data_IF_178362122750
#
_entry.id   IF_178362122750
#
_cell.length_a   1.000
_cell.length_b   1.000
_cell.length_c   1.000
_cell.angle_alpha   90.00
_cell.angle_beta   90.00
_cell.angle_gamma   90.00
#
_symmetry.space_group_name_H-M   'P 1'
#
loop_
_entity.id
_entity.type
_entity.pdbx_description
1 polymer ?
#
# COMPACT_ATOMS: atom_id res chain seq x y z
N UNK A 1 29.49 19.89 1.52
CA UNK A 1 29.89 18.09 1.56
C UNK A 1 29.13 17.63 3.02
N UNK A 2 28.45 16.72 2.47
CA UNK A 2 27.59 15.64 3.44
C UNK A 2 28.86 14.72 4.32
N UNK A 3 29.04 14.92 5.55
CA UNK A 3 29.70 14.30 6.41
C UNK A 3 29.00 12.89 6.99
N UNK A 4 27.66 12.69 7.68
CA UNK A 4 26.89 11.90 8.06
C UNK A 4 25.91 11.56 7.31
N UNK A 5 25.03 10.49 7.68
CA UNK A 5 23.92 9.66 7.30
C UNK A 5 23.13 9.42 8.64
N UNK A 6 21.98 10.06 9.10
CA UNK A 6 21.55 9.12 10.46
C UNK A 6 19.86 8.68 9.89
N UNK A 7 19.86 7.64 10.64
CA UNK A 7 18.69 6.74 10.29
C UNK A 7 17.78 6.88 11.57
N UNK A 8 16.93 6.97 11.87
CA UNK A 8 16.11 7.65 12.75
C UNK A 8 15.05 6.41 13.54
N UNK A 9 15.39 6.12 14.67
CA UNK A 9 14.79 4.66 15.22
C UNK A 9 12.93 4.75 15.45
N UNK A 10 12.62 4.18 14.57
CA UNK A 10 10.99 4.14 14.79
C UNK A 10 10.28 5.53 13.46
N UNK A 11 10.93 5.77 12.57
CA UNK A 11 10.26 7.26 12.33
C UNK A 11 10.82 8.39 13.24
N UNK A 12 9.27 9.60 12.36
CA UNK A 12 9.52 10.78 13.70
C UNK A 12 9.65 10.37 14.60
N UNK A 13 9.27 9.66 15.78
CA UNK A 13 8.90 9.59 17.25
C UNK A 13 11.13 9.13 17.56
N UNK A 14 11.99 8.51 16.33
CA UNK A 14 13.50 8.68 16.41
C UNK A 14 13.74 9.94 16.83
N UNK A 15 13.37 10.58 15.84
CA UNK A 15 13.94 12.37 15.90
C UNK A 15 13.14 12.94 17.52
N UNK A 16 11.74 13.08 17.65
CA UNK A 16 11.21 13.63 18.72
C UNK A 16 12.48 12.55 19.89
N UNK A 17 12.18 11.84 20.22
CA UNK A 17 12.84 10.67 21.47
C UNK A 17 14.81 11.23 21.43
N UNK A 18 15.05 11.58 20.35
CA UNK A 18 17.10 11.92 20.65
C UNK A 18 17.32 10.36 19.96
N UNK A 19 16.88 9.63 19.20
CA UNK A 19 16.83 7.91 19.33
C UNK A 19 17.69 7.95 17.07
N UNK A 20 18.46 8.53 17.48
CA UNK A 20 19.30 8.29 16.04
C UNK A 20 20.20 6.82 15.87
N UNK A 21 20.37 6.62 14.62
CA UNK A 21 21.83 5.81 13.95
C UNK A 21 22.54 6.77 12.93
N UNK A 22 24.28 6.27 13.17
CA UNK A 22 24.34 6.49 12.52
C UNK A 22 25.18 5.52 11.75
N UNK A 23 24.04 5.77 10.35
CA UNK A 23 24.22 4.84 9.54
C UNK A 23 25.22 4.97 8.56
N UNK A 24 26.78 5.71 8.89
CA UNK A 24 28.63 5.92 8.27
C UNK A 24 28.82 4.82 8.91
N UNK A 25 28.69 4.33 9.86
CA UNK A 25 29.26 3.55 10.81
C UNK A 25 28.94 1.98 10.80
N UNK A 26 28.08 1.64 9.59
CA UNK A 26 27.42 0.65 9.53
C UNK A 26 28.14 -0.32 8.08
N UNK A 27 28.08 -1.36 8.13
CA UNK A 27 29.00 -2.08 7.63
C UNK A 27 28.79 -2.09 5.85
N UNK A 28 29.15 -1.50 5.21
CA UNK A 28 28.68 -1.39 3.46
C UNK A 28 28.11 -2.53 3.00
N UNK A 29 28.76 -3.97 3.13
CA UNK A 29 28.10 -4.96 2.86
C UNK A 29 26.73 -4.81 3.24
N UNK A 30 26.77 -5.20 4.55
CA UNK A 30 24.95 -4.83 5.73
C UNK A 30 24.10 -3.67 5.06
N UNK A 31 24.92 -2.91 4.62
CA UNK A 31 23.78 -1.76 4.10
C UNK A 31 23.58 -1.96 2.56
N UNK A 32 24.59 -2.97 1.82
CA UNK A 32 23.87 -3.22 0.12
C UNK A 32 22.58 -4.09 0.65
N UNK A 33 23.11 -5.03 2.03
CA UNK A 33 21.47 -6.18 1.73
C UNK A 33 20.66 -5.78 2.10
N UNK A 34 20.12 -4.28 2.76
CA UNK A 34 18.60 -3.68 2.90
C UNK A 34 18.15 -3.87 1.75
N UNK A 35 18.23 -3.75 0.51
CA UNK A 35 17.67 -3.85 -0.79
C UNK A 35 16.55 -5.29 -1.17
N UNK A 36 17.62 -6.20 -0.03
CA UNK A 36 16.94 -7.84 -0.06
C UNK A 36 15.99 -7.87 1.17
N UNK A 37 16.03 -7.30 1.94
CA UNK A 37 15.49 -7.63 3.60
C UNK A 37 13.96 -7.06 3.54
N UNK A 38 13.18 -7.71 3.90
CA UNK A 38 11.81 -7.23 4.16
C UNK A 38 11.58 -6.73 5.41
N UNK A 39 10.26 -5.44 5.28
CA UNK A 39 10.13 -5.20 6.26
C UNK A 39 11.15 -3.48 6.49
N UNK A 40 10.81 -2.74 7.50
CA UNK A 40 11.75 -1.84 7.81
C UNK A 40 12.64 -1.97 8.66
N UNK A 41 14.10 -1.81 8.45
CA UNK A 41 15.51 -2.32 8.85
C UNK A 41 15.30 -0.96 10.34
N UNK A 42 15.20 0.16 10.10
CA UNK A 42 15.03 1.11 11.36
C UNK A 42 13.88 1.43 12.16
N UNK A 43 12.87 -0.16 12.00
CA UNK A 43 11.28 -0.29 12.47
C UNK A 43 10.91 1.54 11.85
N UNK A 44 9.17 1.25 12.15
CA UNK A 44 8.15 2.45 11.88
C UNK A 44 7.31 2.26 12.91
N UNK A 45 6.72 3.70 12.51
CA UNK A 45 5.87 4.19 13.61
C UNK A 45 4.30 4.37 13.10
N UNK A 46 3.17 4.66 13.46
CA UNK A 46 2.26 5.33 13.15
C UNK A 46 2.15 6.60 13.62
N UNK A 47 2.68 7.30 13.60
CA UNK A 47 2.59 8.64 14.97
C UNK A 47 2.07 9.50 14.21
N UNK A 48 1.10 10.50 14.20
CA UNK A 48 0.45 11.46 13.37
C UNK A 48 0.74 13.18 14.34
N UNK A 49 1.76 13.81 13.48
CA UNK A 49 1.87 15.06 14.22
C UNK A 49 1.06 15.84 14.41
N UNK A 50 1.02 16.72 15.55
CA UNK A 50 -0.39 17.91 15.31
C UNK A 50 0.02 19.18 14.71
N UNK A 51 -0.92 20.12 14.26
CA UNK A 51 -0.40 21.10 13.74
C UNK A 51 -0.02 22.24 14.67
N UNK A 52 1.38 22.48 14.09
CA UNK A 52 2.09 22.98 14.89
C UNK A 52 1.82 24.80 14.95
N UNK A 53 0.63 24.86 14.53
CA UNK A 53 -0.62 26.43 14.65
C UNK A 53 -1.20 26.18 16.26
N UNK A 54 -1.58 25.02 16.26
CA UNK A 54 -2.33 24.49 17.59
C UNK A 54 -1.08 24.30 18.82
N UNK A 55 -0.14 23.36 18.53
CA UNK A 55 0.88 22.88 18.99
C UNK A 55 2.10 22.86 18.60
N UNK A 56 2.94 23.19 18.55
CA UNK A 56 4.39 23.66 17.99
C UNK A 56 5.93 22.44 18.91
N UNK A 57 5.42 22.59 20.10
CA UNK A 57 6.65 21.41 20.87
C UNK A 57 7.00 20.19 20.97
N UNK A 58 6.32 19.36 19.77
CA UNK A 58 7.22 18.47 19.04
C UNK A 58 8.09 19.00 17.86
N UNK A 59 8.05 19.89 17.21
CA UNK A 59 8.50 20.56 16.35
C UNK A 59 9.24 21.53 16.60
N UNK A 60 9.91 21.89 17.28
CA UNK A 60 10.51 22.80 18.52
C UNK A 60 11.59 21.42 18.65
N UNK A 61 11.20 20.48 19.15
CA UNK A 61 11.94 19.20 19.57
C UNK A 61 12.87 19.06 18.24
N UNK A 62 11.87 18.48 17.43
CA UNK A 62 12.54 18.59 16.02
C UNK A 62 13.66 19.12 15.81
N UNK A 63 13.28 20.07 15.56
CA UNK A 63 14.28 21.63 15.28
C UNK A 63 15.58 21.31 15.88
N UNK A 64 15.32 21.16 17.33
CA UNK A 64 16.66 21.01 18.50
C UNK A 64 17.28 20.12 18.01
N UNK A 65 16.81 18.70 17.67
CA UNK A 65 17.49 17.57 16.91
C UNK A 65 18.52 17.60 15.76
N UNK A 66 17.57 18.26 15.22
CA UNK A 66 18.19 18.75 13.71
C UNK A 66 19.04 20.00 14.04
N UNK A 67 19.35 20.68 14.79
CA UNK A 67 20.27 21.56 15.07
C UNK A 67 21.61 20.86 16.21
N UNK A 68 21.24 19.93 16.81
CA UNK A 68 22.42 19.13 17.16
C UNK A 68 23.43 18.34 16.83
N UNK A 69 22.64 17.60 15.74
CA UNK A 69 23.37 16.88 15.05
C UNK A 69 23.78 17.60 13.59
N UNK A 70 23.09 18.65 13.44
CA UNK A 70 23.62 19.60 12.19
C UNK A 70 22.91 18.86 10.92
N UNK A 71 21.85 18.21 11.44
CA UNK A 71 20.59 17.76 10.26
C UNK A 71 20.45 19.29 8.78
N UNK A 72 20.93 18.61 7.94
CA UNK A 72 20.36 19.95 6.86
C UNK A 72 19.52 19.27 5.43
N UNK A 73 19.53 18.02 5.39
CA UNK A 73 18.75 16.97 4.85
C UNK A 73 17.86 16.36 5.32
N UNK A 74 16.53 16.11 5.19
CA UNK A 74 15.70 15.11 5.78
C UNK A 74 14.93 14.62 4.72
N UNK A 75 15.19 13.26 4.88
CA UNK A 75 14.22 12.52 3.42
C UNK A 75 13.47 11.76 4.22
N UNK A 76 11.73 11.02 4.26
CA UNK A 76 11.02 10.98 4.85
C UNK A 76 10.42 9.81 3.66
N UNK A 77 10.77 8.54 4.37
CA UNK A 77 9.55 7.36 3.36
C UNK A 77 8.64 7.23 4.12
N UNK A 78 7.46 7.32 3.08
CA UNK A 78 6.13 6.96 3.87
C UNK A 78 5.36 7.04 3.05
N UNK A 79 3.71 7.23 3.32
CA UNK A 79 2.20 7.70 2.85
C UNK A 79 1.89 8.44 2.95
N UNK A 80 0.89 8.62 2.76
CA UNK A 80 -0.20 10.02 2.76
C UNK A 80 0.18 10.71 3.84
N UNK A 81 0.16 10.18 5.24
CA UNK A 81 0.44 10.83 6.28
C UNK A 81 1.96 11.53 6.48
N UNK A 82 2.89 10.16 5.76
CA UNK A 82 4.27 10.78 5.83
C UNK A 82 4.25 12.20 5.44
N UNK A 83 4.09 12.20 3.75
CA UNK A 83 3.67 13.37 3.22
C UNK A 83 3.41 14.80 3.78
N UNK A 84 2.52 14.56 4.29
CA UNK A 84 1.62 15.50 5.59
C UNK A 84 2.88 16.05 6.41
N UNK A 85 3.54 15.06 7.14
CA UNK A 85 4.64 15.35 8.02
C UNK A 85 5.95 16.04 7.77
N UNK A 86 5.63 15.65 6.29
CA UNK A 86 6.99 16.40 5.19
C UNK A 86 6.81 18.18 5.51
N UNK A 87 5.62 18.52 4.82
CA UNK A 87 4.95 19.25 4.64
C UNK A 87 4.84 20.37 5.71
N UNK A 88 4.37 19.98 7.23
CA UNK A 88 4.43 20.68 8.17
C UNK A 88 5.91 20.89 9.07
N UNK A 89 6.37 19.54 9.10
CA UNK A 89 8.09 20.22 9.10
C UNK A 89 8.66 20.91 7.97
N UNK A 90 8.85 21.13 6.87
CA UNK A 90 9.39 21.78 5.91
C UNK A 90 8.97 23.49 6.32
N UNK A 91 7.35 23.58 6.46
CA UNK A 91 6.92 24.70 7.24
C UNK A 91 7.16 25.47 8.34
N UNK A 92 7.72 24.66 9.19
CA UNK A 92 7.62 24.84 10.65
C UNK A 92 9.33 25.45 10.40
N UNK A 93 10.14 24.48 9.72
CA UNK A 93 11.67 24.93 10.04
C UNK A 93 11.99 26.20 9.23
N UNK A 94 11.10 26.37 8.12
CA UNK A 94 11.19 27.46 7.01
C UNK A 94 10.58 28.96 7.89
N UNK A 95 9.93 28.77 8.98
CA UNK A 95 9.47 29.78 9.33
C UNK A 95 10.61 30.29 10.83
N UNK A 96 10.76 29.59 11.22
CA UNK A 96 12.22 29.60 11.88
C UNK A 96 13.25 29.77 11.91
N UNK A 97 13.84 29.58 10.45
CA UNK A 97 14.86 30.55 10.01
C UNK A 97 15.94 28.85 9.63
N UNK A 98 15.32 28.11 10.02
CA UNK A 98 16.27 27.04 10.03
C UNK A 98 16.34 26.57 8.23
N UNK A 99 17.43 26.49 7.68
CA UNK A 99 17.72 26.07 6.62
C UNK A 99 17.75 24.76 6.75
N UNK A 100 16.69 23.72 5.81
CA UNK A 100 17.12 22.23 5.74
C UNK A 100 16.18 21.84 4.20
N UNK A 101 16.38 20.86 4.00
CA UNK A 101 15.64 20.68 2.54
C UNK A 101 15.29 18.98 2.91
N UNK A 102 13.92 19.39 2.76
CA UNK A 102 12.88 18.47 2.65
C UNK A 102 12.44 17.44 1.82
N UNK A 103 12.86 16.19 1.69
CA UNK A 103 11.80 15.23 0.22
C UNK A 103 11.61 14.09 0.89
N UNK A 104 9.93 14.02 0.51
CA UNK A 104 8.90 13.05 0.30
C UNK A 104 9.18 11.78 -0.61
N UNK A 105 9.87 10.63 0.11
CA UNK A 105 10.12 9.62 -0.36
C UNK A 105 8.86 8.84 -0.45
N UNK A 106 7.85 8.62 -1.35
CA UNK A 106 6.96 7.82 -1.89
C UNK A 106 6.77 6.23 -1.56
N UNK A 107 6.12 5.88 -0.11
CA UNK A 107 6.12 4.00 0.18
C UNK A 107 4.66 3.81 0.44
N UNK A 108 4.41 2.97 -0.51
CA UNK A 108 2.87 2.47 -0.04
C UNK A 108 2.71 1.07 -0.73
N UNK A 109 2.02 0.22 -0.32
CA UNK A 109 1.78 -1.19 -1.05
C UNK A 109 0.18 -0.80 -1.05
N UNK A 110 -0.57 0.19 -0.77
CA UNK A 110 -2.19 0.25 -1.02
C UNK A 110 -1.79 0.96 -2.58
N UNK A 111 -0.47 1.79 -3.55
CA UNK A 111 -0.44 2.55 -3.97
C UNK A 111 -1.51 3.41 -4.50
N UNK A 112 -1.69 4.27 -3.43
CA UNK A 112 -2.74 5.21 -3.46
C UNK A 112 -2.14 7.09 -3.30
N UNK A 113 -1.02 6.86 -3.19
CA UNK A 113 -0.11 8.12 -3.38
C UNK A 113 -0.54 8.96 -4.61
N UNK A 114 -1.23 10.20 -4.66
CA UNK A 114 -1.22 10.84 -5.89
C UNK A 114 -0.16 11.48 -6.32
N UNK A 115 -0.25 11.98 -7.82
CA UNK A 115 0.85 12.69 -8.04
C UNK A 115 2.23 11.67 -9.19
N UNK A 116 2.20 10.11 -8.56
CA UNK A 116 3.28 9.03 -8.87
C UNK A 116 2.17 7.90 -9.98
N UNK A 117 3.03 7.65 -10.68
CA UNK A 117 2.59 6.60 -11.77
C UNK A 117 1.84 5.53 -10.86
N UNK A 118 3.01 4.69 -9.98
CA UNK A 118 2.90 4.07 -8.60
C UNK A 118 3.67 4.24 -7.65
N UNK A 119 3.67 3.42 -6.72
CA UNK A 119 4.87 3.35 -5.48
C UNK A 119 5.29 2.09 -5.34
N UNK A 120 6.55 2.38 -4.69
CA UNK A 120 7.09 1.29 -3.78
C UNK A 120 6.47 0.60 -3.09
N UNK A 121 6.94 -0.94 -2.95
CA UNK A 121 6.28 -1.60 -2.45
C UNK A 121 5.16 -2.43 -3.08
N UNK A 122 4.16 -1.61 -3.81
CA UNK A 122 2.96 -1.96 -4.38
C UNK A 122 3.21 -2.84 -5.43
N UNK A 123 4.66 -2.71 -6.36
CA UNK A 123 4.92 -4.13 -7.45
C UNK A 123 5.13 -5.23 -7.18
N UNK A 124 5.58 -5.24 -5.61
CA UNK A 124 5.81 -6.48 -4.96
C UNK A 124 4.83 -7.13 -4.57
N UNK A 125 4.10 -6.57 -3.38
CA UNK A 125 2.72 -6.76 -3.46
C UNK A 125 1.70 -7.28 -4.36
N UNK A 126 1.40 -6.34 -5.37
CA UNK A 126 0.69 -7.60 -6.09
C UNK A 126 1.29 -8.56 -7.36
N UNK A 127 2.60 -8.74 -7.13
CA UNK A 127 3.44 -9.95 -7.68
C UNK A 127 2.53 -11.10 -6.67
N UNK A 128 3.04 -10.87 -5.14
CA UNK A 128 2.50 -12.13 -4.05
C UNK A 128 1.27 -12.02 -4.42
N UNK A 129 0.15 -11.26 -4.66
CA UNK A 129 -1.22 -11.21 -4.44
C UNK A 129 -1.47 -12.58 -5.53
N UNK A 130 -1.25 -12.06 -7.07
CA UNK A 130 -1.35 -12.59 -8.39
C UNK A 130 -0.70 -14.00 -8.34
N UNK A 131 0.14 -14.15 -7.98
CA UNK A 131 0.99 -15.31 -7.64
C UNK A 131 -0.14 -16.35 -6.55
N UNK A 132 -0.02 -16.25 -5.08
CA UNK A 132 -0.82 -16.71 -4.55
C UNK A 132 -2.39 -17.05 -5.00
N UNK A 133 -2.74 -15.99 -5.57
CA UNK A 133 -4.21 -16.50 -6.43
C UNK A 133 -4.17 -17.46 -7.22
N UNK A 134 -3.12 -17.43 -8.20
CA UNK A 134 -2.89 -18.75 -8.85
C UNK A 134 -2.68 -20.62 -8.22
N UNK A 135 -1.87 -19.83 -7.42
CA UNK A 135 -1.35 -21.10 -6.54
C UNK A 135 -3.13 -21.94 -5.70
N UNK A 136 -3.83 -20.72 -5.32
CA UNK A 136 -4.90 -21.43 -4.74
C UNK A 136 -5.51 -21.47 -5.14
N UNK A 137 -6.17 -20.98 -6.76
CA UNK A 137 -6.51 -22.06 -7.89
C UNK A 137 -6.31 -23.37 -8.44
N UNK A 138 -4.84 -23.36 -8.38
CA UNK A 138 -4.68 -24.51 -8.54
C UNK A 138 -4.42 -25.48 -7.90
N UNK A 139 -4.63 -25.28 -6.45
CA UNK A 139 -5.42 -26.21 -5.01
C UNK A 139 -6.43 -26.78 -5.19
N UNK A 140 -7.31 -25.13 -5.47
CA UNK A 140 -9.17 -25.71 -5.70
C UNK A 140 -9.88 -26.45 -6.22
N UNK A 141 -8.96 -26.64 -7.74
CA UNK A 141 -8.53 -27.76 -9.08
C UNK A 141 -8.75 -28.92 -8.51
N UNK A 142 -8.31 -29.06 -7.33
CA UNK A 142 -7.46 -30.88 -7.15
C UNK A 142 -8.59 -31.33 -6.93
N UNK A 143 -9.79 -31.12 -6.10
CA UNK A 143 -10.73 -31.95 -5.71
C UNK A 143 -11.81 -32.06 -6.41
N UNK A 144 -12.63 -33.04 -6.12
CA UNK A 144 -13.87 -33.50 -6.99
C UNK A 144 -15.12 -32.78 -6.28
N UNK A 145 -15.07 -32.27 -4.99
CA UNK A 145 -16.23 -31.71 -4.35
C UNK A 145 -16.03 -29.92 -5.19
N UNK A 146 -16.82 -29.24 -5.15
CA UNK A 146 -17.05 -28.19 -5.45
C UNK A 146 -17.24 -26.99 -3.92
N UNK A 147 -16.20 -26.06 -4.42
CA UNK A 147 -15.86 -24.70 -3.28
C UNK A 147 -15.69 -23.57 -3.45
N UNK A 148 -16.31 -22.94 -2.89
CA UNK A 148 -16.34 -21.59 -2.53
C UNK A 148 -14.81 -20.71 -1.74
N UNK A 149 -13.90 -20.52 -2.11
CA UNK A 149 -12.79 -19.68 -1.71
C UNK A 149 -12.60 -18.39 -1.78
N UNK A 150 -12.61 -17.58 -0.98
CA UNK A 150 -12.27 -16.21 -0.44
C UNK A 150 -11.38 -16.13 -0.23
N UNK A 151 -10.77 -15.22 -0.73
CA UNK A 151 -8.81 -14.67 -0.49
C UNK A 151 -9.22 -13.12 -0.28
N UNK A 152 -8.75 -12.10 1.04
CA UNK A 152 -9.18 -11.41 1.82
C UNK A 152 -7.77 -10.50 1.30
N UNK A 153 -7.67 -9.63 1.18
CA UNK A 153 -6.29 -8.48 0.26
C UNK A 153 -6.19 -7.12 1.43
N UNK A 154 -4.94 -7.02 1.60
CA UNK A 154 -5.37 -5.26 1.82
C UNK A 154 -5.69 -4.35 0.91
N UNK A 155 -6.08 -3.41 1.34
CA UNK A 155 -6.41 -1.93 0.50
C UNK A 155 -7.44 -1.51 1.62
N UNK A 156 -7.43 -0.55 2.08
CA UNK A 156 -8.87 0.12 3.26
C UNK A 156 -9.60 0.91 1.96
N UNK A 157 -8.87 1.71 1.49
CA UNK A 157 -9.72 2.81 0.66
C UNK A 157 -9.35 3.05 -0.45
N UNK A 158 -8.50 2.18 -0.92
CA UNK A 158 -7.89 1.80 -2.82
C UNK A 158 -8.01 0.31 -3.09
N UNK A 159 -8.45 -0.48 -4.19
CA UNK A 159 -8.36 -1.88 -4.33
C UNK A 159 -7.47 -2.06 -5.21
N UNK A 160 -6.13 -1.07 -5.16
CA UNK A 160 -5.26 -1.61 -6.38
C UNK A 160 -3.95 -3.35 -5.84
N UNK A 161 -4.30 -3.57 -4.82
CA UNK A 161 -3.83 -5.24 -4.39
C UNK A 161 -4.67 -6.01 -4.86
N UNK A 162 -6.56 -5.75 -4.58
CA UNK A 162 -7.04 -7.00 -4.26
C UNK A 162 -7.12 -7.14 -5.92
N UNK A 163 -7.04 -5.63 -6.67
CA UNK A 163 -7.03 -5.61 -8.53
C UNK A 163 -5.87 -6.62 -9.25
N UNK A 164 -5.13 -6.80 -8.51
CA UNK A 164 -3.82 -7.46 -8.66
C UNK A 164 -4.14 -8.57 -8.89
N UNK A 165 -4.93 -9.58 -7.91
CA UNK A 165 -5.65 -10.61 -8.54
C UNK A 165 -6.04 -11.40 -9.84
N UNK A 166 -6.13 -9.91 -10.78
CA UNK A 166 -6.37 -9.96 -11.95
C UNK A 166 -5.79 -10.46 -12.84
N UNK A 167 -4.29 -10.59 -12.51
CA UNK A 167 -3.42 -11.21 -13.30
C UNK A 167 -3.49 -12.56 -13.02
N UNK A 168 -3.82 -12.70 -11.96
CA UNK A 168 -4.02 -14.64 -12.14
C UNK A 168 -4.97 -14.82 -12.95
N UNK A 169 -6.30 -13.65 -13.17
CA UNK A 169 -7.26 -13.99 -14.41
C UNK A 169 -6.56 -14.08 -15.61
N UNK A 170 -5.55 -13.16 -16.52
CA UNK A 170 -5.11 -13.19 -17.33
C UNK A 170 -4.46 -14.38 -17.67
N UNK A 171 -3.66 -14.62 -16.34
CA UNK A 171 -2.90 -16.36 -16.94
C UNK A 171 -3.77 -17.79 -16.94
N UNK A 172 -5.03 -17.31 -16.94
CA UNK A 172 -5.86 -18.63 -16.99
C UNK A 172 -6.96 -19.34 -15.79
N UNK A 173 -5.95 -18.71 -14.44
CA UNK A 173 -5.94 -19.17 -12.87
C UNK A 173 -6.12 -18.28 -11.93
N UNK A 174 -7.24 -17.06 -12.05
CA UNK A 174 -7.18 -16.81 -11.33
C UNK A 174 -8.78 -16.40 -10.65
N UNK A 175 -9.24 -15.35 -9.77
CA UNK A 175 -10.20 -15.33 -8.86
C UNK A 175 -11.44 -14.89 -10.35
N UNK A 176 -12.81 -15.50 -10.05
CA UNK A 176 -13.67 -15.56 -10.79
C UNK A 176 -13.99 -14.00 -10.39
N UNK A 177 -14.39 -13.84 -9.38
CA UNK A 177 -15.29 -12.52 -8.59
C UNK A 177 -13.87 -11.40 -8.00
N UNK A 178 -13.89 -10.42 -8.49
CA UNK A 178 -12.91 -9.41 -7.78
C UNK A 178 -13.36 -8.34 -7.41
N UNK A 179 -14.37 -8.07 -5.72
CA UNK A 179 -14.72 -6.76 -4.92
C UNK A 179 -13.70 -5.88 -4.76
N UNK A 180 -13.87 -4.69 -4.62
CA UNK A 180 -12.80 -3.68 -4.92
C UNK A 180 -13.54 -2.72 -3.84
N UNK A 181 -13.13 -1.89 -3.12
CA UNK A 181 -13.79 -0.80 -2.48
C UNK A 181 -14.25 0.21 -3.13
N UNK A 182 -13.97 0.58 -4.51
CA UNK A 182 -14.21 1.34 -5.38
C UNK A 182 -15.78 1.38 -5.45
N UNK A 183 -16.15 0.24 -5.46
CA UNK A 183 -17.79 -0.06 -5.60
C UNK A 183 -18.32 -0.53 -4.56
N UNK A 184 -19.81 0.33 -4.20
CA UNK A 184 -20.54 -0.32 -3.62
C UNK A 184 -20.61 -2.14 -3.47
N UNK A 185 -21.01 -2.78 -2.31
CA UNK A 185 -20.24 -3.90 -2.03
C UNK A 185 -21.99 -4.25 -1.80
N UNK A 186 -23.20 -5.05 -2.14
CA UNK A 186 -24.19 -6.09 -1.43
C UNK A 186 -24.26 -7.14 -1.51
N UNK A 187 -24.81 -7.61 -0.43
CA UNK A 187 -24.28 -8.62 -0.06
C UNK A 187 -25.86 -9.73 -0.86
N UNK A 188 -26.35 -9.02 -1.51
CA UNK A 188 -27.46 -10.13 -2.64
C UNK A 188 -26.72 -10.41 -3.95
N UNK A 189 -26.45 -9.37 -4.02
CA UNK A 189 -25.86 -8.91 -5.73
C UNK A 189 -24.50 -10.33 -5.34
N UNK A 190 -23.66 -10.10 -4.15
CA UNK A 190 -22.59 -10.90 -4.18
C UNK A 190 -22.90 -12.70 -3.88
N UNK A 191 -24.32 -12.42 -2.94
CA UNK A 191 -24.31 -14.00 -3.57
C UNK A 191 -25.10 -14.92 -4.83
N UNK A 192 -25.37 -14.08 -5.48
CA UNK A 192 -26.10 -14.21 -7.18
C UNK A 192 -24.90 -14.34 -7.94
N UNK A 193 -24.18 -13.33 -7.82
CA UNK A 193 -22.81 -14.06 -8.25
C UNK A 193 -21.82 -15.10 -8.14
N UNK A 194 -22.01 -15.21 -6.71
CA UNK A 194 -21.53 -16.92 -6.63
C UNK A 194 -21.98 -17.85 -6.70
N UNK A 195 -23.58 -17.82 -7.07
CA UNK A 195 -24.31 -18.79 -7.02
C UNK A 195 -24.64 -18.94 -8.50
N UNK A 196 -24.63 -17.98 -9.35
CA UNK A 196 -24.26 -18.02 -10.68
C UNK A 196 -22.86 -18.49 -11.37
N UNK A 197 -21.88 -18.47 -10.20
CA UNK A 197 -20.84 -18.69 -11.03
C UNK A 197 -20.32 -20.55 -10.69
N UNK A 198 -20.81 -20.96 -9.43
CA UNK A 198 -20.47 -22.18 -9.25
C UNK A 198 -21.81 -23.10 -9.67
N UNK A 199 -22.77 -22.65 -10.04
CA UNK A 199 -23.70 -23.40 -10.67
C UNK A 199 -23.22 -23.89 -11.96
N UNK A 200 -22.45 -23.06 -13.04
CA UNK A 200 -21.56 -23.17 -14.07
C UNK A 200 -20.75 -23.79 -13.70
N UNK A 201 -19.54 -24.01 -12.89
CA UNK A 201 -18.44 -24.51 -13.26
C UNK A 201 -17.98 -25.51 -11.34
N UNK A 202 -18.75 -25.47 -10.62
CA UNK A 202 -18.68 -26.52 -9.66
C UNK A 202 -17.86 -25.78 -8.57
N UNK A 203 -17.01 -24.68 -8.89
CA UNK A 203 -16.05 -23.58 -8.04
C UNK A 203 -16.54 -22.07 -8.30
N UNK A 204 -15.86 -21.76 -7.14
CA UNK A 204 -15.88 -20.17 -6.88
C UNK A 204 -14.67 -19.47 -5.95
N UNK A 205 -13.95 -19.09 -7.13
CA UNK A 205 -12.69 -18.01 -6.31
C UNK A 205 -12.78 -16.40 -6.61
N UNK A 206 -12.93 -16.15 -5.21
CA UNK A 206 -13.36 -14.62 -5.10
C UNK A 206 -12.06 -13.79 -4.15
N UNK A 207 -11.68 -12.70 -4.83
CA UNK A 207 -10.51 -11.81 -4.22
C UNK A 207 -11.38 -10.80 -3.92
N UNK A 208 -11.17 -10.16 -2.57
CA UNK A 208 -11.65 -9.15 -2.09
C UNK A 208 -10.53 -8.17 -1.43
N UNK A 209 -10.66 -6.89 -1.42
CA UNK A 209 -10.22 -5.88 -0.66
C UNK A 209 -11.53 -6.34 0.53
N UNK A 210 -9.92 -5.69 2.11
CA UNK A 210 -10.84 -5.88 3.14
C UNK A 210 -11.08 -4.40 3.56
N UNK A 211 -10.76 -3.54 2.58
CA UNK A 211 -11.69 -2.47 2.49
C UNK A 211 -13.34 -2.24 2.17
N UNK A 212 -13.98 -3.28 1.42
CA UNK A 212 -14.89 -3.25 0.30
C UNK A 212 -16.39 -2.39 1.69
N UNK A 213 -16.92 -1.59 1.08
CA UNK A 213 -18.41 -0.83 1.94
C UNK A 213 -19.42 -1.25 1.07
N UNK A 214 -20.59 -0.60 1.77
CA UNK A 214 -22.27 -1.14 1.49
C UNK A 214 -22.26 0.38 0.91
N UNK A 215 -23.74 0.90 0.00
CA UNK A 215 -23.84 2.26 -0.13
C UNK A 215 -24.46 3.17 0.69
N UNK A 216 -23.84 2.62 1.85
CA UNK A 216 -23.75 4.07 3.05
C UNK A 216 -22.56 4.12 3.82
N UNK A 217 -21.69 3.17 2.95
CA UNK A 217 -19.96 4.06 3.76
C UNK A 217 -19.56 2.66 4.37
N UNK A 218 -20.55 1.77 5.11
CA UNK A 218 -20.52 0.95 5.72
C UNK A 218 -19.34 -0.46 5.78
N UNK A 219 -18.20 -0.54 6.24
CA UNK A 219 -17.36 -1.50 6.03
C UNK A 219 -18.20 -2.51 6.12
N UNK A 220 -18.04 -3.50 5.46
CA UNK A 220 -18.98 -4.97 5.11
C UNK A 220 -18.66 -5.96 6.17
N UNK A 221 -17.27 -5.70 7.43
CA UNK A 221 -16.83 -6.31 8.22
C UNK A 221 -17.73 -6.03 9.48
N UNK A 222 -18.14 -5.11 9.35
CA UNK A 222 -18.76 -4.49 10.31
C UNK A 222 -20.35 -5.60 10.41
N UNK A 223 -20.84 -6.26 9.76
CA UNK A 223 -21.91 -6.95 9.45
C UNK A 223 -21.87 -8.08 10.10
N UNK A 224 -20.33 -8.67 9.85
CA UNK A 224 -20.36 -10.10 10.34
C UNK A 224 -19.55 -10.12 12.30
N UNK A 225 -19.13 -8.90 12.89
CA UNK A 225 -18.40 -8.60 13.78
C UNK A 225 -19.44 -8.05 14.84
N UNK A 226 -20.06 -9.21 15.78
CA UNK A 226 -20.53 -8.56 16.96
C UNK A 226 -19.55 -7.67 17.59
N UNK A 227 -18.31 -7.42 17.11
CA UNK A 227 -17.37 -6.18 18.14
C UNK A 227 -16.10 -5.67 17.54
N UNK A 228 -16.70 -4.72 16.42
CA UNK A 228 -16.25 -3.45 16.28
C UNK A 228 -15.88 -2.00 17.42
N UNK A 229 -15.14 -2.67 18.14
CA UNK A 229 -14.78 -1.69 19.28
C UNK A 229 -13.20 -1.02 19.38
N UNK A 230 -12.62 -2.24 18.59
CA UNK A 230 -11.03 -1.36 18.62
C UNK A 230 -10.65 -0.74 17.04
N UNK A 231 -10.91 0.33 17.35
CA UNK A 231 -10.05 1.14 16.30
C UNK A 231 -8.54 1.04 16.40
N UNK A 232 -7.62 1.37 15.27
CA UNK A 232 -6.45 1.38 15.58
C UNK A 232 -5.90 3.07 15.86
N UNK A 233 -4.89 3.19 15.85
CA UNK A 233 -4.33 4.34 16.71
C UNK A 233 -4.66 5.76 15.54
N UNK A 234 -5.51 5.63 14.42
CA UNK A 234 -5.63 6.55 13.49
C UNK A 234 -7.20 6.61 13.85
N UNK A 235 -8.00 6.04 14.15
CA UNK A 235 -9.35 6.25 14.44
C UNK A 235 -10.25 5.09 13.53
N UNK A 236 -9.34 4.23 12.52
CA UNK A 236 -9.71 3.53 12.01
C UNK A 236 -10.03 1.85 12.45
N UNK A 237 -11.71 0.96 11.79
CA UNK A 237 -11.88 -0.19 12.39
C UNK A 237 -10.82 -1.11 12.13
N UNK A 238 -10.61 -1.94 13.03
CA UNK A 238 -9.72 -3.14 12.92
C UNK A 238 -10.26 -3.91 12.16
N UNK A 239 -9.72 -4.49 10.62
CA UNK A 239 -10.04 -5.39 9.71
C UNK A 239 -9.46 -6.93 10.10
N UNK A 240 -10.25 -7.67 9.63
CA UNK A 240 -9.76 -9.28 9.78
C UNK A 240 -10.86 -10.19 9.75
N UNK A 241 -11.29 -11.44 9.05
CA UNK A 241 -12.06 -12.32 9.05
C UNK A 241 -12.99 -12.36 7.89
N UNK A 242 -13.31 -11.12 7.20
CA UNK A 242 -14.03 -10.82 6.45
C UNK A 242 -14.21 -11.96 5.05
N UNK A 243 -13.03 -12.56 4.92
CA UNK A 243 -12.83 -13.60 3.80
C UNK A 243 -13.91 -14.86 4.34
N UNK A 244 -13.17 -15.62 5.71
CA UNK A 244 -14.10 -16.82 6.42
C UNK A 244 -15.54 -15.91 6.76
N UNK A 245 -16.06 -14.87 6.62
CA UNK A 245 -17.63 -14.50 6.93
C UNK A 245 -18.28 -14.96 5.67
N UNK A 246 -17.79 -14.06 4.93
CA UNK A 246 -18.67 -14.18 3.15
C UNK A 246 -18.45 -15.88 2.66
N UNK A 247 -17.32 -16.07 3.12
CA UNK A 247 -17.61 -17.68 2.31
C UNK A 247 -18.51 -18.33 2.91
N UNK A 248 -18.69 -17.97 4.60
CA UNK A 248 -19.78 -18.97 5.08
C UNK A 248 -21.18 -18.25 4.58
N UNK A 249 -21.48 -16.95 4.43
CA UNK A 249 -22.66 -16.35 4.22
C UNK A 249 -22.75 -17.25 2.68
N UNK A 250 -22.06 -17.37 1.44
CA UNK A 250 -22.62 -18.29 0.74
C UNK A 250 -22.65 -19.65 0.43
N UNK A 251 -22.25 -20.23 1.95
CA UNK A 251 -22.59 -21.40 2.11
C UNK A 251 -24.18 -21.81 2.62
N UNK A 252 -24.52 -21.06 3.16
CA UNK A 252 -26.51 -20.90 3.53
C UNK A 252 -27.15 -20.73 2.15
N UNK A 253 -27.03 -20.77 0.78
CA UNK A 253 -27.38 -20.77 0.00
C UNK A 253 -26.87 -21.79 -1.04
N UNK A 254 -25.35 -22.04 -1.00
CA UNK A 254 -24.67 -23.34 -1.47
C UNK A 254 -24.42 -24.49 -0.54
N UNK A 255 -25.46 -25.57 0.36
CA UNK A 255 -25.09 -26.15 1.63
C UNK A 255 -23.97 -27.35 1.13
N UNK A 256 -24.07 -27.73 -0.30
CA UNK A 256 -22.84 -28.57 -0.82
C UNK A 256 -21.75 -27.89 -0.93
N UNK A 257 -21.39 -27.16 -0.76
CA UNK A 257 -20.08 -26.28 -1.39
C UNK A 257 -19.23 -26.50 -0.14
N UNK A 258 -18.09 -27.02 -0.45
CA UNK A 258 -16.68 -27.27 0.85
C UNK A 258 -16.43 -25.02 0.74
N UNK A 259 -16.13 -24.66 1.88
CA UNK A 259 -15.99 -23.31 1.86
C UNK A 259 -14.34 -22.77 2.22
N UNK A 260 -13.79 -22.00 2.32
CA UNK A 260 -12.47 -21.47 2.66
C UNK A 260 -12.65 -19.96 3.13
N UNK A 261 -11.72 -19.56 3.71
CA UNK A 261 -11.59 -17.94 4.14
C UNK A 261 -9.98 -18.02 3.88
N UNK A 262 -9.59 -17.02 2.76
CA UNK A 262 -7.96 -17.52 3.49
C UNK A 262 -7.78 -15.47 3.67
N UNK A 263 -7.02 -14.99 4.31
CA UNK A 263 -6.30 -13.90 4.94
C UNK A 263 -5.11 -13.85 4.26
N UNK A 264 -4.78 -13.11 3.52
CA UNK A 264 -3.34 -12.97 3.14
C UNK A 264 -2.30 -12.03 3.99
N UNK A 265 -3.44 -11.13 5.02
CA UNK A 265 -2.94 -10.09 5.95
C UNK A 265 -1.12 -9.86 5.82
N UNK A 266 -0.66 -9.64 6.68
CA UNK A 266 0.91 -9.06 6.61
C UNK A 266 1.77 -9.83 5.71
N UNK A 267 1.57 -11.51 5.33
CA UNK A 267 2.58 -11.64 4.08
C UNK A 267 2.65 -11.08 2.42
N UNK A 268 1.58 -10.64 2.65
CA UNK A 268 1.71 -9.75 0.88
C UNK A 268 2.58 -8.34 0.97
N UNK A 269 2.72 -7.91 2.23
CA UNK A 269 3.79 -6.28 2.31
C UNK A 269 4.91 -6.98 2.77
N UNK A 270 5.66 -8.62 3.19
CA UNK A 270 6.91 -8.67 4.07
C UNK A 270 7.05 -9.99 2.65
N UNK A 271 6.99 -10.02 1.71
CA UNK A 271 7.50 -11.45 0.53
C UNK A 271 8.41 -11.15 -0.09
N UNK A 272 9.65 -10.56 0.32
CA UNK A 272 10.78 -10.08 -0.28
C UNK A 272 11.50 -11.16 -1.00
N UNK A 273 11.04 -12.64 -0.66
CA UNK A 273 11.10 -13.89 -1.24
C UNK A 273 10.75 -14.22 -2.83
N UNK A 274 9.88 -12.84 -2.99
CA UNK A 274 9.11 -13.06 -4.17
C UNK A 274 8.96 -11.89 -5.22
N UNK A 275 9.61 -10.82 -4.10
CA UNK A 275 9.12 -9.23 -4.52
C UNK A 275 9.36 -9.35 -6.41
N UNK A 276 8.96 -8.07 -6.63
CA UNK A 276 9.38 -8.12 -8.31
C UNK A 276 10.75 -7.32 -8.49
N UNK A 277 11.46 -7.74 -9.59
CA UNK A 277 12.43 -6.66 -9.79
C UNK A 277 12.26 -5.50 -10.04
N UNK A 278 10.97 -4.51 -11.06
CA UNK A 278 10.91 -3.85 -11.50
C UNK A 278 10.91 -2.71 -10.19
N UNK A 279 10.27 -3.21 -9.23
CA UNK A 279 10.17 -2.84 -7.46
C UNK A 279 11.36 -2.39 -7.52
N UNK A 280 11.86 -3.15 -7.22
CA UNK A 280 13.16 -3.19 -6.22
C UNK A 280 14.18 -2.25 -6.92
N UNK A 281 14.25 -2.14 -8.14
CA UNK A 281 14.87 -0.91 -9.22
C UNK A 281 14.48 0.25 -9.05
N UNK A 282 13.68 0.30 -9.30
CA UNK A 282 12.90 1.90 -9.03
C UNK A 282 12.72 2.10 -7.18
N UNK A 283 12.31 1.49 -6.85
CA UNK A 283 12.65 1.86 -4.90
C UNK A 283 14.29 2.22 -5.08
N UNK A 284 14.75 1.57 -5.27
CA UNK A 284 16.45 2.08 -5.25
C UNK A 284 16.43 3.34 -6.21
N UNK A 285 16.26 3.48 -7.37
CA UNK A 285 15.82 5.12 -7.66
C UNK A 285 15.54 5.53 -7.42
N UNK A 286 14.26 6.01 -6.23
CA UNK A 286 13.87 7.00 -6.13
C UNK A 286 14.70 7.29 -4.68
N UNK A 287 15.23 6.73 -3.82
CA UNK A 287 16.00 7.15 -2.80
C UNK A 287 17.33 7.81 -3.43
N UNK A 288 17.72 7.66 -4.79
CA UNK A 288 18.78 8.02 -5.68
C UNK A 288 18.78 9.47 -6.06
N UNK A 289 17.43 9.39 -6.76
CA UNK A 289 16.69 11.04 -7.17
C UNK A 289 16.33 12.13 -5.81
N UNK A 290 15.83 11.42 -5.01
CA UNK A 290 15.50 12.38 -3.86
C UNK A 290 16.90 13.28 -3.06
N UNK A 291 18.00 11.90 -3.16
CA UNK A 291 18.99 12.84 -2.67
C UNK A 291 19.65 13.86 -3.83
N UNK A 292 19.54 13.26 -4.82
CA UNK A 292 19.89 14.33 -6.14
C UNK A 292 19.23 15.69 -6.23
N UNK A 293 18.10 15.10 -6.35
CA UNK A 293 17.23 16.36 -6.14
C UNK A 293 17.34 17.84 -5.01
N UNK A 294 17.67 17.24 -3.29
CA UNK A 294 18.27 17.75 -2.74
C UNK A 294 19.19 18.58 -3.00
N UNK A 295 20.57 17.94 -3.00
CA UNK A 295 21.78 18.24 -3.27
C UNK A 295 21.68 19.58 -4.02
N UNK A 296 20.97 19.41 -5.48
CA UNK A 296 20.44 20.88 -6.57
C UNK A 296 19.66 21.51 -6.03
N UNK A 297 19.32 21.64 -4.86
CA UNK A 297 18.57 22.77 -3.96
C UNK A 297 17.24 22.56 -3.61
N UNK A 298 16.94 21.44 -4.06
CA UNK A 298 15.04 21.29 -3.92
C UNK A 298 14.66 21.09 -2.79
N UNK A 299 13.50 21.58 -2.22
CA UNK A 299 12.99 21.01 -1.07
C UNK A 299 11.84 21.18 -1.08
N UNK A 300 10.57 20.88 0.23
CA UNK A 300 9.57 20.71 0.00
C UNK A 300 8.82 20.24 -1.10
N UNK A 301 9.31 18.79 -1.69
CA UNK A 301 8.83 18.12 -2.68
C UNK A 301 9.20 16.69 -2.34
N UNK A 302 8.04 16.04 -3.47
CA UNK A 302 7.76 14.47 -3.20
C UNK A 302 8.81 13.91 -3.91
N UNK A 303 9.25 13.24 -4.50
CA UNK A 303 10.13 12.38 -5.80
C UNK A 303 8.88 11.58 -6.33
N UNK A 304 8.24 11.48 -7.53
CA UNK A 304 7.49 11.10 -8.09
C UNK A 304 8.17 10.35 -9.22
N UNK A 305 7.54 8.83 -9.46
CA UNK A 305 7.35 8.05 -10.67
C UNK A 305 6.66 8.45 -11.99
N UNK A 306 6.86 8.48 -13.12
CA UNK A 306 6.56 9.07 -14.14
C UNK A 306 6.98 7.74 -15.40
N UNK A 307 5.98 7.27 -15.85
CA UNK A 307 6.00 5.91 -16.71
C UNK A 307 6.21 6.52 -18.17
N UNK A 308 6.84 5.89 -19.13
CA UNK A 308 6.93 6.40 -20.42
C UNK A 308 6.11 6.42 -21.10
N UNK A 309 5.71 7.16 -22.62
CA UNK A 309 4.46 6.76 -23.27
C UNK A 309 5.19 5.73 -24.30
N UNK A 310 6.13 4.95 -24.19
CA UNK A 310 6.17 4.17 -25.33
C UNK A 310 5.66 2.66 -24.97
N UNK A 311 5.96 2.11 -26.02
CA UNK A 311 5.66 0.43 -26.07
C UNK A 311 5.98 -0.22 -25.21
N UNK A 312 7.18 -0.10 -24.71
CA UNK A 312 8.10 -0.51 -23.79
C UNK A 312 7.89 -0.02 -22.87
N UNK A 313 7.79 -0.87 -21.25
CA UNK A 313 7.86 0.00 -20.45
C UNK A 313 9.39 0.63 -20.11
N UNK A 314 9.17 1.82 -19.47
CA UNK A 314 10.15 2.64 -18.80
C UNK A 314 9.82 3.51 -17.69
N UNK A 315 10.50 3.81 -17.14
CA UNK A 315 10.17 4.81 -15.97
C UNK A 315 10.98 5.77 -15.65
N UNK A 316 10.80 7.12 -15.18
CA UNK A 316 11.88 8.25 -14.63
C UNK A 316 11.23 8.41 -13.75
N UNK A 317 11.98 9.89 -13.10
CA UNK A 317 11.79 10.70 -11.81
C UNK A 317 11.25 11.79 -12.23
N UNK A 318 10.54 12.42 -11.39
CA UNK A 318 10.31 14.08 -11.41
C UNK A 318 10.00 14.28 -9.72
N UNK A 319 9.72 15.65 -9.78
CA UNK A 319 9.60 16.60 -8.55
C UNK A 319 8.06 16.30 -8.27
N UNK A 320 6.97 16.76 -7.17
CA UNK A 320 6.32 17.24 -7.33
C UNK A 320 5.52 17.87 -6.26
N UNK A 321 4.96 18.93 -5.68
CA UNK A 321 4.89 19.48 -4.32
C UNK A 321 4.32 19.10 -3.35
N UNK A 322 4.73 18.75 -2.27
CA UNK A 322 4.22 18.05 -0.86
C UNK A 322 2.68 18.14 -1.15
N UNK A 323 2.31 19.58 -1.26
CA UNK A 323 1.14 20.52 -0.98
C UNK A 323 0.29 19.87 -1.51
N UNK A 324 0.36 19.61 -3.23
CA UNK A 324 -0.03 18.84 -4.26
C UNK A 324 -0.70 17.46 -3.47
N UNK A 325 0.13 16.73 -2.96
CA UNK A 325 -0.21 15.46 -2.45
C UNK A 325 -1.09 14.80 -1.31
N UNK A 326 -0.32 15.40 -0.36
CA UNK A 326 -1.23 16.02 0.82
C UNK A 326 -2.54 15.24 1.09
N UNK A 327 -3.02 14.25 1.59
CA UNK A 327 -4.06 13.78 1.60
C UNK A 327 -5.17 13.90 0.62
N UNK A 328 -4.91 13.94 -0.62
CA UNK A 328 -5.40 13.10 -1.87
C UNK A 328 -4.89 11.65 -2.25
N UNK A 329 -5.93 10.57 -2.53
CA UNK A 329 -5.31 9.46 -1.96
C UNK A 329 -5.88 9.21 -3.85
N UNK A 330 -5.10 8.13 -4.20
CA UNK A 330 -5.51 7.68 -5.65
C UNK A 330 -6.23 6.36 -6.09
N UNK A 331 -7.56 6.64 -6.44
CA UNK A 331 -8.23 5.28 -6.48
C UNK A 331 -8.48 4.61 -7.90
N UNK A 332 -8.98 3.14 -7.85
CA UNK A 332 -8.76 2.66 -9.41
C UNK A 332 -10.19 3.41 -9.99
N UNK A 333 -9.57 4.07 -11.71
CA UNK A 333 -10.56 4.62 -12.75
C UNK A 333 -12.01 4.13 -12.79
N UNK A 334 -13.31 4.20 -12.34
CA UNK A 334 -13.94 3.08 -12.63
C UNK A 334 -14.20 2.37 -13.78
N UNK A 335 -13.88 3.72 -14.88
CA UNK A 335 -13.37 2.88 -16.19
C UNK A 335 -12.49 1.59 -16.55
N UNK A 336 -12.22 1.36 -15.39
CA UNK A 336 -11.22 0.09 -15.61
C UNK A 336 -11.50 -1.03 -14.57
N UNK A 337 -13.14 -0.85 -14.38
CA UNK A 337 -13.37 -1.88 -13.62
C UNK A 337 -14.76 -2.56 -14.57
N UNK A 338 -15.01 -3.81 -15.10
CA UNK A 338 -16.02 -4.04 -15.44
C UNK A 338 -17.10 -3.03 -15.27
N UNK A 339 -18.64 -3.81 -15.68
CA UNK A 339 -19.84 -2.75 -15.58
C UNK A 339 -20.54 -3.74 -14.37
N UNK A 340 -20.17 -5.21 -14.35
CA UNK A 340 -20.82 -5.87 -12.99
C UNK A 340 -20.30 -5.03 -11.59
N UNK A 341 -18.95 -4.66 -12.07
CA UNK A 341 -18.41 -4.04 -10.40
C UNK A 341 -17.07 -5.26 -9.73
N UNK A 342 -17.31 -6.11 -10.39
CA UNK A 342 -16.90 -7.52 -10.08
C UNK A 342 -15.52 -8.07 -11.05
N UNK A 343 -15.05 -7.02 -11.78
CA UNK A 343 -13.86 -7.68 -12.31
C UNK A 343 -13.00 -6.91 -12.93
N UNK A 344 -11.82 -7.02 -13.56
CA UNK A 344 -11.23 -5.83 -14.04
C UNK A 344 -10.93 -6.12 -15.81
N UNK A 345 -10.82 -4.45 -15.99
CA UNK A 345 -10.52 -4.47 -17.91
C UNK A 345 -9.22 -4.19 -18.33
N UNK A 346 -9.30 -4.43 -19.35
CA UNK A 346 -7.60 -4.24 -19.96
C UNK A 346 -7.02 -2.62 -19.94
N UNK A 347 -7.43 -1.87 -19.56
CA UNK A 347 -6.83 -0.61 -19.15
C UNK A 347 -5.86 -0.71 -17.22
N UNK A 348 -6.89 -2.11 -16.50
CA UNK A 348 -6.09 -1.98 -15.11
C UNK A 348 -4.88 -3.14 -15.74
N UNK A 349 -5.02 -4.32 -16.37
CA UNK A 349 -4.01 -5.00 -16.90
C UNK A 349 -2.87 -4.27 -17.17
N UNK A 350 -3.41 -3.64 -18.62
CA UNK A 350 -2.03 -2.60 -19.29
C UNK A 350 -1.40 -1.80 -18.17
N UNK A 351 -1.92 -1.46 -16.69
CA UNK A 351 -1.06 -0.35 -15.72
C UNK A 351 -0.57 -1.49 -14.85
N UNK A 352 -0.87 -2.94 -15.08
CA UNK A 352 -0.43 -3.37 -13.77
C UNK A 352 1.35 -4.18 -14.03
N UNK A 353 0.70 -4.00 -15.41
CA UNK A 353 2.14 -5.00 -16.20
C UNK A 353 2.90 -3.72 -16.47
N UNK A 354 3.67 -3.86 -15.72
CA UNK A 354 5.23 -3.61 -15.50
C UNK A 354 6.24 -4.75 -15.53
N UNK A 355 5.48 -5.77 -15.38
CA UNK A 355 6.24 -7.34 -14.10
C UNK A 355 6.52 -8.14 -14.08
#
# INVERSE_FOLDING_TARGET
HITHVYGAAHGIRGVINDRLYDMSLEDREELKMIKYTPGSVLGACRYKLQDFLTDDTEYKRIMDVFAKYNIRYFFYNGGNDSMDTCSKIGAYLSNNGYECRIIGIPKTVDNDLYGTDHCPGYGSAAKYVATTCMEVYRDAKTYDTGSITVIEIMGRNAGWLAAASAMATKKGMGPDLICLPEIHFDLADYIADVTRVYEKQGDVLIALSEGIKDKNGTYIAAYFSDTIKDKDAFGHATMGGLASSLANFAKAKIPSAKVRGIELSLLQRCASHMASRVDLDESYMIGKAAFEAASDGNTDKMVSLVRGDGPEYSCTTTMIDLIEVANIEKMIPRKWINMAGNGLLQPFIDYVLPT
#
